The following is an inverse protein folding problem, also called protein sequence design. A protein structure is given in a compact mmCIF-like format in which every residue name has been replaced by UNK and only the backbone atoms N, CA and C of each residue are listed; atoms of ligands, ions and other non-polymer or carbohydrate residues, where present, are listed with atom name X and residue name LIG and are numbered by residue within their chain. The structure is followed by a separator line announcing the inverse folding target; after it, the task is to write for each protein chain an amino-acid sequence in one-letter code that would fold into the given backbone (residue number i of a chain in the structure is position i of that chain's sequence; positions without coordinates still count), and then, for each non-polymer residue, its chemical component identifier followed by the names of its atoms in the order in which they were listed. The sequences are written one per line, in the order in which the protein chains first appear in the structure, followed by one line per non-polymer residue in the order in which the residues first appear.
data_IF_716285365651
#
_entry.id   IF_716285365651
#
_cell.length_a   1.000
_cell.length_b   1.000
_cell.length_c   1.000
_cell.angle_alpha   90.00
_cell.angle_beta   90.00
_cell.angle_gamma   90.00
#
_symmetry.space_group_name_H-M   'P 1'
#
loop_
_entity.id
_entity.type
_entity.pdbx_description
1 polymer ?
#
# COMPACT_ATOMS: atom_id res chain seq x y z
N UNK A 1 -9.06 7.58 25.96
CA UNK A 1 -9.36 7.50 24.43
C UNK A 1 -7.81 7.33 23.67
N UNK A 2 -7.63 6.24 23.20
CA UNK A 2 -6.25 6.54 22.28
C UNK A 2 -6.06 7.53 21.36
N UNK A 3 -5.36 8.13 21.06
CA UNK A 3 -4.64 9.09 20.08
C UNK A 3 -5.05 8.51 18.54
N UNK A 4 -4.26 7.50 18.07
CA UNK A 4 -4.04 6.51 17.46
C UNK A 4 -4.28 4.91 16.98
N UNK A 5 -5.57 4.40 16.19
CA UNK A 5 -5.50 3.09 16.19
C UNK A 5 -4.71 2.95 15.04
N UNK A 6 -4.36 1.56 15.27
CA UNK A 6 -3.37 0.61 14.36
C UNK A 6 -3.80 -0.37 14.30
N UNK A 7 -4.20 -0.05 12.54
CA UNK A 7 -4.94 -0.99 12.21
C UNK A 7 -4.19 -1.91 11.39
N UNK A 8 -4.17 -3.43 11.57
CA UNK A 8 -3.16 -4.37 11.45
C UNK A 8 -4.01 -5.93 10.99
N UNK A 9 -4.34 -6.27 9.74
CA UNK A 9 -4.86 -7.28 8.89
C UNK A 9 -3.66 -7.79 9.03
N UNK A 10 -4.17 -9.27 8.94
CA UNK A 10 -3.12 -10.40 9.17
C UNK A 10 -3.50 -11.46 8.55
N UNK A 11 -3.28 -12.20 7.59
CA UNK A 11 -3.24 -13.89 7.28
C UNK A 11 -2.08 -14.26 6.87
N UNK A 12 -2.05 -15.93 6.99
CA UNK A 12 -1.23 -16.57 6.73
C UNK A 12 0.48 -16.11 7.27
N UNK A 13 0.57 -15.06 8.28
CA UNK A 13 2.18 -14.63 8.45
C UNK A 13 2.67 -15.01 9.51
N UNK A 14 2.74 -16.10 10.32
CA UNK A 14 2.91 -16.46 10.97
C UNK A 14 4.89 -16.40 11.43
N UNK A 15 5.50 -16.55 10.24
CA UNK A 15 7.13 -16.02 10.09
C UNK A 15 7.53 -14.74 10.54
N UNK A 16 6.61 -13.67 10.76
CA UNK A 16 6.42 -11.87 10.60
C UNK A 16 5.54 -11.42 11.93
N UNK A 17 4.42 -12.11 12.23
CA UNK A 17 3.80 -11.26 12.66
C UNK A 17 4.24 -10.83 14.01
N UNK A 18 5.16 -11.44 14.56
CA UNK A 18 5.75 -11.22 16.35
C UNK A 18 6.72 -9.80 15.78
N UNK A 19 7.47 -10.11 14.45
CA UNK A 19 8.31 -8.71 14.65
C UNK A 19 7.60 -7.57 14.48
N UNK A 20 6.49 -7.60 13.51
CA UNK A 20 5.32 -6.69 13.21
C UNK A 20 4.90 -6.15 14.45
N UNK A 21 3.85 -6.42 15.18
CA UNK A 21 3.70 -6.06 16.47
C UNK A 21 4.36 -5.57 17.42
N UNK A 22 5.90 -6.21 17.81
CA UNK A 22 7.08 -5.77 18.29
C UNK A 22 7.48 -4.12 18.16
N UNK A 23 7.16 -4.17 16.65
CA UNK A 23 7.55 -3.03 15.91
C UNK A 23 6.97 -1.83 16.43
N UNK A 24 5.47 -1.91 16.63
CA UNK A 24 4.15 -0.79 16.80
C UNK A 24 4.09 -1.24 18.63
N UNK A 25 4.77 -1.76 19.36
CA UNK A 25 4.53 -2.09 20.80
C UNK A 25 5.68 -1.00 21.16
N UNK A 26 6.51 -1.29 20.04
CA UNK A 26 8.11 -0.11 20.73
C UNK A 26 7.94 1.25 20.31
N UNK A 27 7.26 1.41 19.64
CA UNK A 27 7.08 2.56 19.56
C UNK A 27 7.12 3.95 20.16
N UNK A 28 7.76 5.35 19.79
CA UNK A 28 7.73 6.17 20.83
C UNK A 28 7.17 6.82 21.15
N UNK A 29 5.71 7.08 20.49
CA UNK A 29 4.53 7.36 20.73
C UNK A 29 3.59 6.02 21.81
N UNK A 30 3.05 6.20 22.63
CA UNK A 30 2.60 5.05 23.32
C UNK A 30 1.13 5.26 23.40
N UNK A 31 0.51 6.22 23.21
CA UNK A 31 -1.22 6.49 23.22
C UNK A 31 -1.51 6.10 22.60
N UNK A 32 -1.51 4.60 22.00
CA UNK A 32 -2.04 3.95 21.18
C UNK A 32 -2.75 2.39 21.26
N UNK A 33 -3.85 2.47 20.66
CA UNK A 33 -4.84 1.10 20.44
C UNK A 33 -4.58 0.23 19.05
N UNK A 34 -4.23 -0.89 19.58
CA UNK A 34 -3.43 -1.69 18.30
C UNK A 34 -4.88 -2.82 18.34
N UNK A 35 -5.45 -2.84 16.74
CA UNK A 35 -6.64 -3.62 16.36
C UNK A 35 -5.79 -4.41 15.45
N UNK A 36 -5.90 -5.46 15.54
CA UNK A 36 -5.81 -6.89 14.94
C UNK A 36 -6.64 -7.40 13.90
N UNK A 37 -7.15 -8.24 13.11
CA UNK A 37 -8.17 -8.72 12.42
C UNK A 37 -7.08 -9.86 11.50
N UNK A 38 -7.42 -10.91 12.40
CA UNK A 38 -7.09 -12.43 11.59
C UNK A 38 -7.97 -12.59 10.50
N UNK A 39 -7.87 -12.86 9.14
CA UNK A 39 -8.72 -12.69 8.25
C UNK A 39 -8.71 -14.45 7.88
N UNK A 40 -8.92 -15.28 8.71
CA UNK A 40 -9.12 -16.87 9.26
C UNK A 40 -7.63 -17.48 8.72
N UNK A 41 -6.74 -17.19 9.33
CA UNK A 41 -5.00 -17.99 9.12
C UNK A 41 -5.31 -19.46 9.78
N UNK A 42 -4.52 -20.09 8.98
CA UNK A 42 -4.77 -21.27 8.90
C UNK A 42 -3.34 -22.29 9.34
N UNK A 43 -2.28 -20.82 9.77
CA UNK A 43 -0.77 -21.79 10.49
C UNK A 43 -0.83 -20.66 11.78
N UNK A 44 0.03 -20.61 12.34
CA UNK A 44 0.17 -20.21 14.19
C UNK A 44 0.03 -18.62 13.84
N UNK A 45 -0.72 -17.85 13.37
CA UNK A 45 -0.55 -16.44 13.01
C UNK A 45 -1.58 -16.17 14.44
N UNK A 46 -3.10 -16.34 14.57
CA UNK A 46 -3.63 -16.32 15.32
C UNK A 46 -3.02 -16.74 16.69
N UNK A 47 -2.61 -17.88 17.42
CA UNK A 47 -1.91 -17.78 18.45
C UNK A 47 -0.93 -16.71 19.15
N UNK A 48 -0.26 -16.45 17.67
CA UNK A 48 0.41 -15.50 17.98
C UNK A 48 0.10 -13.52 18.48
N UNK A 49 -0.69 -13.88 17.89
CA UNK A 49 -1.53 -12.66 18.04
C UNK A 49 -2.28 -12.57 19.61
N UNK A 50 -2.98 -13.19 19.99
CA UNK A 50 -3.40 -13.99 21.07
C UNK A 50 -2.40 -13.62 22.34
N UNK A 51 -1.30 -14.44 22.37
CA UNK A 51 -0.62 -14.50 23.17
C UNK A 51 -0.13 -12.97 23.42
N UNK A 52 -0.02 -12.35 22.18
CA UNK A 52 0.91 -11.28 22.51
C UNK A 52 -0.36 -9.61 23.48
N UNK A 53 -1.80 -10.05 22.94
CA UNK A 53 -2.94 -9.39 23.23
C UNK A 53 -3.00 -9.85 24.65
N UNK A 54 -2.52 -11.31 25.24
CA UNK A 54 -2.54 -11.59 26.71
C UNK A 54 -1.61 -10.92 27.98
N UNK A 55 -0.15 -10.14 27.02
CA UNK A 55 0.57 -9.46 27.26
C UNK A 55 0.74 -7.96 27.30
N UNK A 56 -0.35 -7.54 26.16
CA UNK A 56 -0.14 -6.27 26.11
C UNK A 56 -2.07 -5.72 26.26
N UNK A 57 -2.64 -4.66 26.97
CA UNK A 57 -4.03 -4.71 26.87
C UNK A 57 -4.65 -3.71 25.75
N UNK A 58 -3.41 -3.03 24.96
CA UNK A 58 -3.92 -2.19 23.90
C UNK A 58 -3.73 -2.71 22.80
N UNK A 59 -3.84 -4.06 22.54
CA UNK A 59 -4.10 -5.01 21.91
C UNK A 59 -5.33 -6.03 21.66
N UNK A 60 -6.30 -5.92 20.59
CA UNK A 60 -7.12 -6.25 20.51
C UNK A 60 -7.56 -7.05 18.78
N UNK A 61 -7.73 -8.17 19.20
CA UNK A 61 -8.01 -9.07 17.97
C UNK A 61 -9.57 -9.28 18.03
N UNK A 62 -9.79 -9.42 16.44
CA UNK A 62 -10.34 -9.98 16.24
C UNK A 62 -10.62 -11.43 14.64
N UNK A 63 -10.92 -12.57 15.73
CA UNK A 63 -10.56 -13.29 14.30
C UNK A 63 -11.63 -13.60 13.33
N UNK A 64 -11.90 -13.60 12.58
CA UNK A 64 -12.74 -13.76 11.01
C UNK A 64 -12.77 -15.92 11.11
N UNK A 65 -14.07 -16.13 10.71
CA UNK A 65 -14.52 -17.45 10.67
C UNK A 65 -14.02 -18.36 9.37
N UNK A 66 -13.26 -17.03 8.22
CA UNK A 66 -12.70 -17.70 7.55
C UNK A 66 -11.99 -16.63 6.89
N UNK A 67 -11.24 -16.46 6.04
CA UNK A 67 -10.95 -15.71 4.60
C UNK A 67 -11.73 -14.99 4.03
N UNK A 68 -11.82 -14.05 3.86
CA UNK A 68 -12.87 -13.03 3.36
C UNK A 68 -12.13 -12.16 2.30
N UNK A 69 -10.50 -11.77 2.84
CA UNK A 69 -9.66 -11.25 1.82
C UNK A 69 -9.44 -9.67 2.68
N UNK A 70 -8.64 -9.22 2.38
CA UNK A 70 -8.05 -7.96 2.85
C UNK A 70 -9.10 -6.55 3.23
N UNK A 71 -9.81 -7.04 1.69
CA UNK A 71 -10.61 -5.34 1.73
C UNK A 71 -11.55 -5.87 3.04
N UNK A 72 -12.34 -6.82 3.09
CA UNK A 72 -13.14 -7.21 4.53
C UNK A 72 -12.53 -7.31 6.06
N UNK A 73 -10.93 -7.83 6.23
CA UNK A 73 -10.34 -7.14 7.04
C UNK A 73 -10.46 -6.13 7.24
N UNK A 74 -10.16 -5.11 6.62
CA UNK A 74 -9.67 -3.71 6.74
C UNK A 74 -10.92 -3.50 6.97
N UNK A 75 -12.06 -3.21 6.45
CA UNK A 75 -13.57 -2.62 6.59
C UNK A 75 -14.34 -3.49 8.16
N UNK A 76 -13.74 -4.75 8.56
CA UNK A 76 -14.20 -4.62 10.03
C UNK A 76 -13.35 -4.31 10.69
N UNK A 77 -12.07 -4.03 10.79
CA UNK A 77 -10.72 -3.63 11.50
C UNK A 77 -11.42 -1.86 11.87
N UNK A 78 -11.78 -1.44 10.59
CA UNK A 78 -11.71 0.13 11.14
C UNK A 78 -13.65 0.50 11.37
N UNK A 79 -14.32 -0.64 11.74
CA UNK A 79 -15.65 -0.51 12.56
C UNK A 79 -15.19 -0.85 13.81
N UNK A 80 -14.02 -1.37 14.50
CA UNK A 80 -13.41 -1.57 15.61
C UNK A 80 -12.52 -0.63 15.99
N UNK A 81 -11.74 0.16 15.13
CA UNK A 81 -10.94 1.32 15.82
C UNK A 81 -11.94 2.56 16.43
N UNK A 82 -11.56 3.28 17.72
CA UNK A 82 -11.79 4.18 18.01
C UNK A 82 -10.91 6.07 18.18
N UNK A 83 -9.82 5.41 17.79
CA UNK A 83 -8.92 6.64 17.75
C UNK A 83 -9.00 7.62 16.75
N UNK A 84 -8.73 9.35 17.19
CA UNK A 84 -9.22 9.77 15.41
C UNK A 84 -8.46 10.15 14.80
N UNK A 85 -7.24 9.47 15.09
CA UNK A 85 -6.01 8.53 13.82
C UNK A 85 -6.32 7.17 13.56
N UNK A 86 -6.24 7.04 12.40
CA UNK A 86 -5.55 5.37 12.37
C UNK A 86 -4.61 5.32 11.34
N UNK A 87 -3.79 4.41 11.21
CA UNK A 87 -2.62 3.98 11.02
C UNK A 87 -2.99 2.58 10.18
N UNK A 88 -2.75 2.56 9.20
CA UNK A 88 -2.52 0.76 8.61
C UNK A 88 -1.22 0.84 8.70
N UNK A 89 -0.91 -0.55 8.64
CA UNK A 89 0.57 -1.40 8.67
C UNK A 89 -0.15 -2.90 8.31
N UNK A 90 0.51 -3.98 7.64
CA UNK A 90 0.79 -4.88 7.23
C UNK A 90 1.25 -6.05 7.93
N UNK A 91 1.20 -6.93 8.27
CA UNK A 91 1.30 -8.00 9.26
C UNK A 91 3.03 -8.76 8.93
N UNK A 92 3.39 -8.31 7.91
CA UNK A 92 4.76 -9.04 7.71
C UNK A 92 5.77 -7.64 7.67
N UNK A 93 5.10 -6.48 8.22
CA UNK A 93 6.22 -5.08 7.68
C UNK A 93 6.47 -4.98 8.67
N UNK A 94 7.79 -3.73 8.93
CA UNK A 94 8.14 -3.47 10.45
C UNK A 94 8.17 -1.84 10.35
N UNK A 95 7.26 -1.44 11.62
CA UNK A 95 7.48 0.54 11.83
C UNK A 95 8.86 0.85 12.38
N UNK A 96 9.43 2.17 11.88
CA UNK A 96 10.48 2.28 12.21
C UNK A 96 10.09 3.22 13.59
N UNK A 97 11.04 3.23 14.93
CA UNK A 97 10.29 4.05 16.11
C UNK A 97 10.14 4.94 16.03
N UNK A 98 9.81 5.66 15.00
CA UNK A 98 9.58 6.97 15.42
C UNK A 98 8.14 7.33 14.79
N UNK A 99 7.54 6.31 13.83
CA UNK A 99 6.77 6.81 12.83
C UNK A 99 5.37 7.33 13.05
N UNK A 100 4.42 6.52 14.50
CA UNK A 100 3.56 6.57 14.81
C UNK A 100 3.73 8.29 15.23
N UNK A 101 4.86 8.78 15.60
CA UNK A 101 4.70 10.11 16.43
C UNK A 101 5.07 11.31 15.16
N UNK A 102 5.85 10.70 14.62
CA UNK A 102 6.20 12.30 13.08
C UNK A 102 4.73 11.70 12.63
N UNK A 103 4.08 10.92 11.85
CA UNK A 103 2.90 10.92 11.41
C UNK A 103 1.95 11.96 11.72
N UNK A 104 1.86 11.39 13.21
CA UNK A 104 0.52 12.00 14.24
C UNK A 104 1.39 13.77 14.18
N UNK A 105 1.76 14.20 14.54
CA UNK A 105 2.74 15.53 14.50
C UNK A 105 2.29 16.30 13.44
N UNK A 106 2.73 15.45 12.10
CA UNK A 106 2.94 16.24 10.69
C UNK A 106 1.02 16.58 10.38
N UNK A 107 0.35 15.64 10.66
CA UNK A 107 -1.14 15.24 10.76
C UNK A 107 -1.96 16.42 11.63
N UNK A 108 -1.38 16.79 12.85
CA UNK A 108 -1.61 18.09 13.74
C UNK A 108 -1.33 19.14 13.88
N UNK A 109 0.13 19.61 12.62
CA UNK A 109 0.16 20.78 12.20
C UNK A 109 0.21 21.04 11.10
N UNK A 110 -0.62 20.32 10.16
CA UNK A 110 -1.40 20.42 8.77
C UNK A 110 -3.02 19.71 9.27
N UNK A 111 -3.61 20.63 9.50
CA UNK A 111 -5.14 20.69 9.45
C UNK A 111 -5.69 20.07 8.16
N UNK A 112 -5.28 20.95 7.29
CA UNK A 112 -5.71 20.30 5.83
C UNK A 112 -4.98 19.59 5.42
N UNK A 113 -4.29 18.86 6.13
CA UNK A 113 -4.35 17.35 4.98
C UNK A 113 -5.43 16.27 6.26
N UNK A 114 -5.50 15.10 5.34
CA UNK A 114 -6.24 14.32 5.54
C UNK A 114 -5.35 13.20 5.79
N UNK A 115 -4.40 12.41 4.85
CA UNK A 115 -3.60 11.61 5.17
C UNK A 115 -2.39 12.29 4.88
N UNK A 116 -1.11 10.86 5.79
CA UNK A 116 0.04 11.47 5.50
C UNK A 116 0.50 9.87 5.30
N UNK A 117 1.16 9.58 4.01
CA UNK A 117 2.45 8.55 3.99
C UNK A 117 3.56 8.96 4.18
N UNK A 118 4.42 8.16 4.31
CA UNK A 118 6.39 8.18 4.04
C UNK A 118 6.95 7.48 3.28
N UNK A 119 8.27 7.98 3.06
CA UNK A 119 9.54 7.05 2.63
C UNK A 119 9.34 5.58 3.23
N UNK A 120 9.82 4.75 2.62
CA UNK A 120 9.87 3.52 2.91
C UNK A 120 11.29 2.51 2.30
N UNK A 121 12.05 1.78 2.98
CA UNK A 121 13.26 0.91 2.35
C UNK A 121 12.31 -0.56 2.54
N UNK A 122 13.06 -1.40 1.44
CA UNK A 122 12.77 -2.66 1.41
C UNK A 122 13.88 -3.44 1.83
N UNK A 123 13.36 -4.85 2.51
CA UNK A 123 14.16 -5.94 3.30
C UNK A 123 13.47 -7.08 2.60
N UNK A 124 14.45 -8.02 2.66
CA UNK A 124 14.10 -9.30 2.17
C UNK A 124 13.40 -10.12 3.36
N UNK A 125 12.77 -11.66 2.76
CA UNK A 125 12.26 -12.54 3.80
C UNK A 125 13.25 -12.85 5.42
N UNK A 126 14.11 -12.57 5.45
CA UNK A 126 15.23 -12.65 6.68
C UNK A 126 15.36 -11.41 7.22
N UNK A 127 14.52 -10.01 7.07
CA UNK A 127 14.70 -8.31 7.22
C UNK A 127 15.99 -8.15 7.07
N UNK A 128 16.92 -8.37 6.30
CA UNK A 128 17.82 -7.93 5.62
C UNK A 128 17.25 -6.98 4.48
N UNK A 129 18.28 -5.32 5.00
CA UNK A 129 17.89 -4.45 3.46
C UNK A 129 18.76 -4.80 2.50
N UNK A 130 17.89 -4.66 1.30
CA UNK A 130 17.94 -5.65 -0.18
C UNK A 130 18.73 -4.34 -0.62
N UNK A 131 19.83 -4.43 -1.21
CA UNK A 131 20.90 -4.11 -1.54
C UNK A 131 20.34 -3.29 -3.09
N UNK A 132 20.86 -1.72 -3.26
CA UNK A 132 20.13 -1.24 -4.92
C UNK A 132 18.86 -0.60 -4.71
N UNK A 133 18.08 -1.06 -3.18
CA UNK A 133 16.94 -0.28 -3.81
C UNK A 133 16.86 1.14 -2.90
N UNK A 134 16.69 1.89 -3.16
CA UNK A 134 16.79 3.17 -2.46
C UNK A 134 15.55 2.93 -2.19
N UNK A 135 15.58 4.34 -1.03
CA UNK A 135 14.36 4.20 0.10
C UNK A 135 13.19 5.09 -1.33
N UNK A 136 11.93 4.46 -1.03
CA UNK A 136 10.87 4.61 -2.01
C UNK A 136 10.34 6.20 -1.47
N UNK A 137 11.35 7.15 -2.16
CA UNK A 137 10.06 8.65 -1.61
C UNK A 137 8.97 8.55 -2.62
N UNK A 138 7.82 8.93 -1.93
CA UNK A 138 6.09 9.08 -2.79
C UNK A 138 6.50 11.21 -3.00
N UNK A 139 5.32 11.63 -3.70
CA UNK A 139 5.10 12.86 -4.03
C UNK A 139 4.56 13.49 -2.50
N UNK A 140 5.31 14.77 -2.04
CA UNK A 140 4.60 15.18 -0.95
C UNK A 140 3.79 16.18 -0.96
N UNK A 141 3.86 17.19 -2.36
CA UNK A 141 2.65 18.21 -2.42
C UNK A 141 1.79 17.82 -2.88
N UNK A 142 0.87 18.68 -3.23
CA UNK A 142 -0.88 18.66 -4.05
C UNK A 142 -0.35 18.85 -5.59
N UNK A 143 1.06 19.61 -5.64
CA UNK A 143 0.97 19.61 -6.96
C UNK A 143 2.05 18.72 -7.86
N UNK A 144 2.78 17.88 -6.83
CA UNK A 144 3.66 16.44 -7.54
C UNK A 144 2.45 15.69 -7.41
N UNK A 145 1.52 15.24 -6.38
CA UNK A 145 0.50 14.52 -6.07
C UNK A 145 -0.54 14.39 -7.30
N UNK A 146 -1.21 15.72 -7.99
CA UNK A 146 -1.82 15.84 -9.15
C UNK A 146 -0.92 15.41 -10.24
N UNK A 147 -0.01 15.80 -10.57
CA UNK A 147 1.16 15.35 -11.73
C UNK A 147 1.27 13.87 -11.64
N UNK A 148 0.78 12.77 -10.64
CA UNK A 148 1.75 11.77 -10.80
C UNK A 148 0.43 10.88 -10.32
N UNK A 149 -0.33 11.24 -9.61
CA UNK A 149 -1.37 9.82 -9.25
C UNK A 149 -1.64 8.52 -10.25
N UNK A 150 -2.28 9.69 -11.29
CA UNK A 150 -2.44 8.64 -12.40
C UNK A 150 -1.49 7.42 -13.16
N UNK A 151 -0.23 7.84 -12.78
CA UNK A 151 0.83 6.61 -12.86
C UNK A 151 1.22 6.08 -12.17
N UNK A 152 1.32 6.50 -11.30
CA UNK A 152 1.44 5.86 -10.07
C UNK A 152 0.41 6.09 -8.74
N UNK A 153 0.89 4.63 -7.73
CA UNK A 153 0.01 5.32 -5.90
C UNK A 153 0.60 6.70 -5.17
N UNK A 154 -0.04 7.45 -5.52
CA UNK A 154 0.94 8.47 -5.07
C UNK A 154 1.18 8.67 -3.28
N UNK A 155 0.68 7.51 -2.34
CA UNK A 155 1.24 7.09 -1.19
C UNK A 155 0.58 5.19 -1.16
N UNK A 156 2.25 4.74 -0.47
CA UNK A 156 2.17 3.43 -0.18
C UNK A 156 0.94 3.04 1.18
N UNK A 157 0.29 1.85 1.05
CA UNK A 157 -0.40 1.50 1.99
C UNK A 157 -0.70 1.88 3.63
N UNK A 158 0.78 2.05 3.97
CA UNK A 158 1.14 1.86 5.24
C UNK A 158 1.06 3.44 5.51
N UNK A 159 -0.33 4.51 5.52
CA UNK A 159 -0.31 5.70 5.60
C UNK A 159 -0.63 5.89 7.36
N UNK A 160 -0.82 7.33 7.57
CA UNK A 160 -2.08 7.16 9.48
C UNK A 160 -3.15 8.59 8.21
N UNK A 161 -3.96 8.34 8.83
CA UNK A 161 -5.24 9.13 8.51
C UNK A 161 -6.16 9.34 9.24
N UNK A 162 -6.74 10.66 8.97
CA UNK A 162 -7.81 11.36 10.14
C UNK A 162 -8.91 10.08 9.50
N UNK A 163 -9.98 9.58 10.63
CA UNK A 163 -10.64 8.71 10.96
C UNK A 163 -11.61 9.33 10.06
N UNK A 164 -12.52 10.64 9.77
CA UNK A 164 -13.04 11.41 9.05
C UNK A 164 -13.27 11.08 7.49
N UNK A 165 -11.93 10.37 7.22
CA UNK A 165 -11.82 10.43 5.56
C UNK A 165 -11.98 9.12 5.48
N UNK A 166 -11.84 8.45 6.18
CA UNK A 166 -12.54 6.72 6.02
C UNK A 166 -14.63 6.17 6.17
N UNK A 167 -15.25 7.40 7.21
CA UNK A 167 -16.19 7.59 7.10
C UNK A 167 -17.23 8.23 5.83
N UNK A 168 -16.14 9.17 5.40
CA UNK A 168 -17.06 10.18 3.98
C UNK A 168 -16.95 9.13 3.11
N UNK A 169 -15.34 8.12 2.99
CA UNK A 169 -15.80 7.25 1.91
C UNK A 169 -16.14 5.83 2.41
N UNK A 170 -16.94 5.52 3.27
CA UNK A 170 -17.35 4.42 4.00
C UNK A 170 -16.49 3.24 3.20
N UNK A 171 -15.41 3.49 4.17
CA UNK A 171 -14.25 2.46 4.09
C UNK A 171 -13.44 2.40 2.58
N UNK A 172 -13.27 1.06 2.31
CA UNK A 172 -11.92 0.52 1.52
C UNK A 172 -13.47 -0.69 0.55
N UNK A 173 -13.35 -0.23 -1.02
CA UNK A 173 -14.50 -0.99 -1.70
C UNK A 173 -13.80 -2.16 -2.20
N UNK A 174 -14.41 -3.06 -2.74
CA UNK A 174 -14.13 -4.56 -3.33
C UNK A 174 -13.08 -4.84 -4.12
N UNK A 175 -11.97 -4.01 -4.22
CA UNK A 175 -11.33 -4.02 -5.71
C UNK A 175 -9.84 -4.90 -4.48
N UNK A 176 -9.67 -6.21 -4.98
CA UNK A 176 -8.80 -6.90 -4.25
C UNK A 176 -7.33 -7.10 -4.13
N UNK A 177 -6.95 -6.35 -5.13
CA UNK A 177 -5.19 -6.07 -5.22
C UNK A 177 -5.05 -4.61 -5.73
N UNK A 178 -5.59 -3.72 -5.16
CA UNK A 178 -5.20 -2.28 -5.71
C UNK A 178 -6.07 -1.07 -4.48
N UNK A 179 -6.99 -1.79 -3.44
CA UNK A 179 -7.65 -1.66 -2.59
C UNK A 179 -7.50 -0.01 -2.23
N UNK A 180 -6.28 -0.04 -1.54
CA UNK A 180 -5.22 1.10 -1.91
C UNK A 180 -5.21 2.21 -2.23
N UNK A 181 -4.74 1.98 -3.66
CA UNK A 181 -4.94 2.74 -4.82
C UNK A 181 -6.39 3.69 -5.35
N UNK A 182 -7.59 3.01 -4.93
CA UNK A 182 -8.73 3.15 -4.88
C UNK A 182 -9.29 4.33 -3.79
N UNK A 183 -8.70 3.62 -2.96
CA UNK A 183 -9.16 4.56 -1.71
C UNK A 183 -8.64 5.81 -1.74
N UNK A 184 -7.27 6.09 -2.49
CA UNK A 184 -6.46 7.85 -2.54
C UNK A 184 -7.71 8.45 -3.41
N UNK A 185 -7.68 7.36 -4.78
CA UNK A 185 -7.93 8.62 -5.59
C UNK A 185 -9.72 8.65 -5.62
N UNK A 186 -9.97 7.99 -4.82
CA UNK A 186 -11.50 8.46 -3.95
C UNK A 186 -11.73 9.65 -3.14
N UNK A 187 -10.56 9.43 -2.38
CA UNK A 187 -9.88 10.50 -1.38
C UNK A 187 -9.66 11.80 -1.96
N UNK A 188 -9.08 11.69 -2.94
CA UNK A 188 -8.75 12.99 -4.28
C UNK A 188 -9.79 13.67 -4.39
N UNK A 189 -10.87 12.32 -5.22
CA UNK A 189 -11.88 13.05 -6.25
C UNK A 189 -13.04 13.74 -4.56
N UNK A 190 -12.79 13.43 -3.80
CA UNK A 190 -13.77 14.17 -2.70
C UNK A 190 -12.87 15.16 -1.82
N UNK A 191 -12.11 15.88 -2.34
CA UNK A 191 -11.78 17.14 -1.93
C UNK A 191 -10.26 17.04 -0.87
N UNK A 192 -10.27 15.59 -0.37
CA UNK A 192 -9.26 15.55 0.72
C UNK A 192 -7.68 15.50 0.16
N UNK A 193 -6.98 16.62 0.60
CA UNK A 193 -5.40 16.71 0.70
C UNK A 193 -4.56 15.73 1.40
N UNK A 194 -3.88 14.90 0.43
CA UNK A 194 -2.89 13.97 0.58
C UNK A 194 -1.39 14.17 1.00
N UNK A 195 -0.39 13.80 1.57
CA UNK A 195 1.07 13.94 1.94
C UNK A 195 1.49 12.80 1.82
N UNK A 196 3.17 13.04 1.87
CA UNK A 196 4.15 11.50 2.16
C UNK A 196 5.00 12.90 3.15
N UNK A 197 5.55 12.13 3.95
CA UNK A 197 6.84 12.48 4.67
C UNK A 197 8.10 12.04 4.10
N UNK A 198 9.43 12.37 3.69
CA UNK A 198 10.33 12.13 2.80
C UNK A 198 11.40 11.31 3.84
N UNK A 199 11.01 11.56 4.85
CA UNK A 199 11.55 10.40 5.89
C UNK A 199 11.19 8.76 5.95
N UNK A 200 12.18 8.03 5.57
CA UNK A 200 11.76 6.49 5.90
C UNK A 200 11.44 5.84 7.23
N UNK A 201 10.01 5.79 7.26
CA UNK A 201 9.38 5.33 8.70
C UNK A 201 8.88 3.92 8.68
N UNK A 202 9.34 2.72 7.58
CA UNK A 202 8.90 1.90 7.08
C UNK A 202 9.59 0.87 6.40
N UNK A 203 9.90 -0.15 7.15
CA UNK A 203 10.50 -1.44 6.17
C UNK A 203 9.56 -2.36 5.39
N UNK A 204 9.75 -2.07 4.15
CA UNK A 204 8.59 -2.76 3.94
C UNK A 204 9.29 -4.44 3.11
N UNK A 205 8.40 -5.50 3.50
CA UNK A 205 9.27 -6.99 3.22
C UNK A 205 8.72 -7.30 2.09
N UNK A 206 9.99 -8.14 1.38
CA UNK A 206 9.69 -8.61 0.11
C UNK A 206 9.83 -9.94 -0.14
N UNK A 207 8.54 -10.46 -0.34
CA UNK A 207 8.27 -11.64 -0.78
C UNK A 207 8.13 -12.69 -1.77
N UNK A 208 7.97 -14.03 -1.96
CA UNK A 208 7.89 -14.49 -2.96
C UNK A 208 5.84 -14.23 -3.08
N UNK A 209 5.74 -14.31 -4.13
CA UNK A 209 3.90 -14.07 -4.18
C UNK A 209 3.48 -12.79 -4.18
N UNK A 210 4.51 -11.78 -3.63
CA UNK A 210 3.83 -10.52 -3.71
C UNK A 210 2.60 -10.33 -4.86
N UNK A 211 1.66 -9.21 -4.14
CA UNK A 211 0.97 -8.78 -5.36
C UNK A 211 1.00 -8.40 -6.49
N UNK A 212 2.32 -7.61 -5.96
CA UNK A 212 2.92 -6.07 -6.76
C UNK A 212 2.89 -6.77 -7.85
N UNK A 213 3.48 -8.39 -8.09
CA UNK A 213 3.66 -8.62 -9.28
C UNK A 213 2.64 -9.58 -10.46
N UNK A 214 1.61 -9.44 -9.61
CA UNK A 214 0.60 -9.57 -10.61
C UNK A 214 0.17 -8.67 -11.74
N UNK A 215 -0.33 -10.23 -12.90
CA UNK A 215 -0.73 -8.57 -14.22
C UNK A 215 -2.51 -8.32 -13.42
N UNK A 216 -3.32 -8.96 -13.21
CA UNK A 216 -3.88 -8.15 -12.01
C UNK A 216 -3.97 -6.84 -11.60
N UNK A 217 -3.15 -6.74 -10.98
CA UNK A 217 -2.56 -5.63 -10.39
C UNK A 217 -2.64 -4.12 -11.15
N UNK A 218 -1.74 -4.88 -12.63
CA UNK A 218 -1.45 -3.90 -13.28
C UNK A 218 -2.94 -3.17 -14.50
N UNK A 219 -3.80 -4.28 -14.18
CA UNK A 219 -4.94 -4.27 -15.07
C UNK A 219 -6.20 -3.16 -13.86
N UNK A 220 -5.66 -3.52 -12.34
CA UNK A 220 -6.46 -3.04 -12.14
C UNK A 220 -6.56 -1.72 -11.14
N UNK A 221 -4.92 -1.07 -11.44
CA UNK A 221 -4.63 0.13 -11.90
C UNK A 221 -5.15 0.84 -13.15
N UNK A 222 -5.45 0.57 -14.45
CA UNK A 222 -5.75 1.04 -15.30
C UNK A 222 -7.66 1.12 -14.92
N UNK A 223 -7.97 0.36 -14.18
CA UNK A 223 -9.65 0.36 -14.31
C UNK A 223 -9.65 1.24 -13.30
N UNK A 224 -8.88 1.80 -12.16
CA UNK A 224 -9.13 3.18 -11.09
C UNK A 224 -9.14 4.27 -11.76
N UNK A 225 -8.21 4.10 -12.53
CA UNK A 225 -7.59 5.61 -13.47
C UNK A 225 -9.16 5.75 -13.91
N UNK A 226 -9.50 4.97 -14.48
CA UNK A 226 -11.13 5.17 -15.61
C UNK A 226 -12.06 5.54 -14.62
N UNK A 227 -12.19 4.90 -13.74
CA UNK A 227 -13.19 5.39 -12.49
C UNK A 227 -12.97 6.60 -11.77
N UNK A 228 -11.48 6.93 -11.62
CA UNK A 228 -11.21 8.33 -11.29
C UNK A 228 -11.70 9.32 -12.33
N UNK A 229 -11.13 9.22 -13.67
CA UNK A 229 -11.86 9.82 -14.50
C UNK A 229 -13.55 9.98 -15.11
N UNK A 230 -13.89 9.27 -14.88
CA UNK A 230 -15.28 9.14 -14.74
C UNK A 230 -16.12 9.95 -13.35
N UNK A 231 -15.62 9.87 -11.89
CA UNK A 231 -15.86 11.02 -10.89
C UNK A 231 -15.81 12.60 -11.58
N UNK A 232 -14.37 12.25 -12.29
CA UNK A 232 -14.52 14.23 -12.37
C UNK A 232 -15.33 14.76 -13.64
N UNK A 233 -15.85 13.57 -14.59
CA UNK A 233 -16.95 14.36 -15.38
C UNK A 233 -18.31 14.29 -15.29
N UNK A 234 -18.62 12.98 -14.15
CA UNK A 234 -20.10 12.74 -13.91
C UNK A 234 -20.95 12.62 -12.42
N UNK A 235 -19.20 12.99 -11.30
CA UNK A 235 -19.53 13.37 -10.10
C UNK A 235 -19.35 12.50 -9.43
N UNK A 236 -19.58 11.28 -10.15
CA UNK A 236 -20.18 9.42 -9.62
C UNK A 236 -19.12 8.68 -10.29
N UNK A 237 -18.96 7.42 -10.21
CA UNK A 237 -18.28 6.09 -11.24
C UNK A 237 -18.75 5.01 -10.83
N UNK A 238 -18.84 4.02 -12.18
CA UNK A 238 -19.65 3.29 -12.56
C UNK A 238 -18.88 1.69 -12.01
N UNK A 239 -18.29 2.25 -10.71
CA UNK A 239 -17.70 0.28 -10.04
C UNK A 239 -19.01 -0.40 -10.11
N UNK A 240 -18.62 -1.41 -10.03
CA UNK A 240 -18.99 -3.08 -9.32
C UNK A 240 -18.53 -4.01 -9.15
N UNK A 241 -18.43 -5.02 -8.73
CA UNK A 241 -18.28 -6.34 -8.69
C UNK A 241 -18.08 -6.79 -10.25
N UNK A 242 -18.70 -7.00 -11.00
CA UNK A 242 -18.70 -7.79 -11.98
C UNK A 242 -17.50 -6.93 -13.06
N UNK A 243 -18.04 -5.62 -12.79
CA UNK A 243 -17.41 -4.66 -13.86
C UNK A 243 -15.14 -5.01 -13.33
N UNK A 244 -15.59 -4.94 -12.35
CA UNK A 244 -14.34 -5.08 -12.00
C UNK A 244 -13.40 -6.03 -12.27
N UNK A 245 -14.40 -7.45 -11.59
CA UNK A 245 -13.78 -8.93 -12.47
C UNK A 245 -13.46 -9.13 -13.89
N UNK A 246 -14.70 -8.31 -14.64
CA UNK A 246 -13.87 -8.79 -16.19
C UNK A 246 -12.67 -7.43 -16.53
N UNK A 247 -12.54 -6.69 -15.86
CA UNK A 247 -11.70 -5.53 -16.13
C UNK A 247 -10.23 -6.39 -16.07
N UNK A 248 -10.13 -6.92 -14.80
CA UNK A 248 -8.91 -7.59 -14.40
C UNK A 248 -8.44 -9.20 -14.64
N UNK A 249 -9.71 -9.52 -15.44
CA UNK A 249 -10.01 -10.97 -16.16
C UNK A 249 -8.65 -11.32 -17.27
N UNK A 250 -8.04 -12.40 -16.62
CA UNK A 250 -6.81 -12.67 -18.13
C UNK A 250 -6.75 -13.97 -18.27
N UNK A 251 -6.29 -14.58 -19.70
CA UNK A 251 -6.22 -16.20 -20.27
C UNK A 251 -4.87 -16.70 -19.65
N UNK A 252 -5.01 -17.63 -19.51
CA UNK A 252 -3.70 -18.43 -18.90
C UNK A 252 -2.74 -18.29 -19.84
N UNK A 253 -2.86 -17.70 -20.80
CA UNK A 253 -1.74 -17.49 -22.34
C UNK A 253 -1.23 -15.89 -21.81
N UNK A 254 -2.12 -15.01 -21.73
CA UNK A 254 -1.67 -13.92 -21.29
C UNK A 254 -0.64 -13.69 -20.30
N UNK A 255 -1.43 -14.69 -19.03
CA UNK A 255 -0.48 -14.40 -17.50
C UNK A 255 1.05 -15.29 -17.99
N UNK A 256 0.79 -16.31 -18.52
CA UNK A 256 2.25 -16.74 -18.84
C UNK A 256 2.94 -15.91 -19.66
N UNK A 257 2.67 -14.93 -20.70
CA UNK A 257 3.80 -13.68 -21.53
C UNK A 257 3.91 -12.81 -19.93
N UNK A 258 2.92 -12.61 -19.15
CA UNK A 258 3.29 -11.34 -18.28
C UNK A 258 3.94 -12.12 -17.61
N UNK A 259 4.19 -13.22 -17.28
CA UNK A 259 5.04 -13.94 -16.17
C UNK A 259 6.95 -13.91 -16.65
N UNK A 260 6.75 -14.45 -17.74
CA UNK A 260 7.81 -14.32 -18.98
C UNK A 260 8.58 -12.93 -19.01
N UNK A 261 7.50 -11.96 -19.20
CA UNK A 261 7.99 -9.92 -18.63
C UNK A 261 8.61 -10.26 -17.56
N UNK A 262 7.79 -10.61 -16.69
CA UNK A 262 8.69 -10.07 -15.28
C UNK A 262 9.75 -10.65 -15.31
N UNK A 263 10.09 -12.17 -15.64
CA UNK A 263 11.48 -12.68 -15.08
C UNK A 263 12.59 -12.34 -15.99
N UNK A 264 12.42 -11.52 -17.20
CA UNK A 264 13.05 -10.72 -17.59
C UNK A 264 13.65 -9.21 -16.81
N UNK A 265 12.29 -8.41 -16.37
CA UNK A 265 13.07 -7.48 -15.35
C UNK A 265 13.87 -8.10 -14.23
N UNK A 266 13.57 -8.77 -13.33
CA UNK A 266 14.33 -9.73 -12.42
C UNK A 266 15.27 -9.98 -12.51
N UNK A 267 15.32 -10.89 -13.84
CA UNK A 267 17.14 -11.10 -14.15
C UNK A 267 17.72 -10.21 -14.84
N UNK A 268 17.19 -8.57 -15.22
CA UNK A 268 17.96 -7.40 -15.29
C UNK A 268 18.22 -6.88 -14.34
N UNK A 269 17.11 -6.99 -13.19
CA UNK A 269 17.97 -6.27 -11.83
C UNK A 269 19.34 -6.61 -11.44
N UNK A 270 19.01 -7.82 -10.84
CA UNK A 270 20.28 -8.83 -10.64
C UNK A 270 21.58 -8.92 -11.52
N UNK A 271 21.59 -8.13 -12.85
CA UNK A 271 22.45 -8.14 -13.89
C UNK A 271 23.26 -6.82 -13.56
N UNK A 272 24.76 -7.05 -13.63
CA UNK A 272 26.11 -6.19 -13.49
C UNK A 272 26.20 -5.30 -14.85
N UNK A 273 25.98 -6.24 -15.86
CA UNK A 273 26.65 -5.56 -16.86
C UNK A 273 25.11 -4.28 -17.39
N UNK A 274 25.52 -2.97 -17.72
CA UNK A 274 24.47 -1.99 -18.11
C UNK A 274 23.99 -2.54 -19.64
N UNK A 275 24.50 -2.93 -20.14
CA UNK A 275 23.97 -2.99 -21.62
C UNK A 275 22.53 -4.75 -21.54
N UNK A 276 23.39 -5.44 -20.98
CA UNK A 276 22.51 -6.36 -20.55
C UNK A 276 21.39 -6.36 -19.57
N UNK A 277 21.47 -5.59 -18.78
CA UNK A 277 20.29 -5.08 -18.02
C UNK A 277 19.33 -4.06 -19.14
N UNK A 278 19.71 -3.49 -19.52
CA UNK A 278 18.74 -2.20 -20.90
C UNK A 278 18.36 -3.19 -21.66
N UNK A 279 19.33 -4.36 -22.33
CA UNK A 279 18.20 -5.32 -23.36
C UNK A 279 17.35 -6.10 -22.44
N UNK A 280 17.24 -6.94 -21.24
CA UNK A 280 16.76 -7.19 -20.76
C UNK A 280 15.43 -6.49 -20.31
N UNK A 281 15.49 -5.44 -20.30
CA UNK A 281 14.04 -4.16 -19.51
C UNK A 281 13.27 -4.04 -20.71
N UNK A 282 13.99 -3.97 -22.41
CA UNK A 282 13.69 -3.69 -23.59
C UNK A 282 12.77 -4.91 -23.74
N UNK A 283 13.43 -6.06 -23.45
CA UNK A 283 12.58 -7.33 -24.01
C UNK A 283 11.15 -7.93 -23.36
N UNK A 284 11.75 -7.57 -21.78
CA UNK A 284 10.36 -7.71 -21.08
C UNK A 284 9.18 -6.30 -21.66
N UNK A 285 9.50 -5.30 -22.13
CA UNK A 285 8.30 -4.35 -22.56
C UNK A 285 7.74 -4.58 -24.24
N UNK A 286 8.43 -5.99 -24.86
CA UNK A 286 8.46 -5.91 -26.49
C UNK A 286 7.54 -7.46 -26.19
N UNK A 287 7.64 -7.77 -25.05
CA UNK A 287 6.82 -9.73 -24.26
C UNK A 287 5.53 -9.14 -24.12
N UNK A 288 5.18 -8.34 -23.14
CA UNK A 288 4.10 -7.63 -22.58
C UNK A 288 3.53 -6.11 -22.82
N UNK A 289 2.36 -6.27 -23.36
CA UNK A 289 2.01 -4.73 -23.40
C UNK A 289 1.84 -3.69 -21.80
N UNK A 290 1.47 -5.05 -21.13
CA UNK A 290 1.46 -4.29 -19.93
C UNK A 290 2.55 -4.27 -19.28
N UNK A 291 3.89 -4.69 -19.55
CA UNK A 291 4.96 -4.42 -19.04
C UNK A 291 5.18 -3.11 -19.69
N UNK A 292 5.32 -2.99 -21.32
CA UNK A 292 5.47 -1.88 -21.79
C UNK A 292 5.01 -0.87 -21.24
N UNK A 293 3.91 -0.79 -21.14
CA UNK A 293 3.07 0.17 -20.87
C UNK A 293 3.40 1.22 -18.82
N UNK A 294 3.14 0.33 -18.04
CA UNK A 294 4.03 0.51 -16.74
C UNK A 294 5.13 0.87 -16.96
N UNK A 295 6.07 0.56 -17.93
CA UNK A 295 7.89 1.25 -17.83
C UNK A 295 7.37 3.09 -18.58
N UNK A 296 6.35 3.05 -19.32
CA UNK A 296 6.79 4.05 -20.00
C UNK A 296 5.70 5.24 -18.96
N UNK A 297 4.91 4.75 -18.12
CA UNK A 297 4.24 5.42 -16.73
C UNK A 297 5.17 5.63 -15.61
N UNK A 298 6.01 4.60 -15.54
CA UNK A 298 7.65 5.09 -15.09
C UNK A 298 8.17 5.63 -15.23
N UNK A 299 8.35 6.06 -16.70
CA UNK A 299 9.41 6.97 -17.11
C UNK A 299 8.94 8.57 -16.86
N UNK A 300 7.54 8.62 -17.31
CA UNK A 300 6.49 9.89 -16.93
C UNK A 300 6.54 10.18 -15.53
N UNK A 301 6.03 9.57 -14.47
CA UNK A 301 6.50 9.46 -13.39
C UNK A 301 8.04 10.12 -13.03
N UNK A 302 8.66 9.83 -13.03
CA UNK A 302 10.21 10.56 -13.04
C UNK A 302 10.44 11.72 -13.86
N UNK A 303 9.82 11.93 -14.63
CA UNK A 303 9.81 13.41 -15.40
C UNK A 303 8.87 14.00 -14.62
N UNK A 304 7.69 13.61 -14.63
CA UNK A 304 6.82 14.88 -13.56
C UNK A 304 7.27 15.13 -12.45
N UNK A 305 7.75 14.52 -11.67
CA UNK A 305 9.13 14.84 -10.49
C UNK A 305 10.05 15.42 -10.54
N UNK A 306 10.65 15.50 -11.51
CA UNK A 306 11.90 16.74 -11.55
C UNK A 306 11.41 17.77 -12.01
N UNK A 307 10.51 18.14 -12.99
CA UNK A 307 9.82 19.51 -13.35
C UNK A 307 9.36 20.38 -12.35
N UNK A 308 8.92 19.85 -11.02
CA UNK A 308 8.57 20.53 -10.01
C UNK A 308 9.69 21.50 -8.88
N UNK A 309 11.10 20.23 -9.12
CA UNK A 309 11.91 21.32 -8.57
C UNK A 309 12.66 22.28 -9.65
N UNK A 310 12.40 22.56 -10.86
CA UNK A 310 13.02 23.67 -11.10
C UNK A 310 11.80 24.69 -11.08
N UNK A 311 11.46 25.02 -10.87
CA UNK A 311 10.26 26.23 -10.44
C UNK A 311 10.04 26.49 -9.23
N UNK A 312 11.25 26.71 -8.34
CA UNK A 312 11.51 27.07 -7.25
C UNK A 312 12.45 27.83 -7.24
#
# INVERSE_FOLDING_TARGET
MAAISVLLPVYNVEAYVAEALESIRSQTFADVEIVVVDDGSTDGTLAIVEQAAATDARIRVAALPENLGLVAALNHGLKLCRAPFIARMDGDDIALPARLEKQLRFLQANPGIALVGCATRAIDQAGNPICGLSVSSKPSSDEQIARTMLLASPCLHIWMARREIYTALSGYRDISVAEDYDFLLRAISAGFRISNLPEALMLIRTREGNISSRLEQRKAHYYIVNLYRERLKRGGDSHSREKYARAVASSQLESKIFQLAIRCVQRGVRERSRLLRGALLVLSGLISPWQARYFLDRIRFRVALRTTVRSC
#
